data_IF_898014571563
#
_entry.id   IF_898014571563
#
_cell.length_a   1.000
_cell.length_b   1.000
_cell.length_c   1.000
_cell.angle_alpha   90.00
_cell.angle_beta   90.00
_cell.angle_gamma   90.00
#
_symmetry.space_group_name_H-M   'P 1'
#
loop_
_entity.id
_entity.type
_entity.pdbx_description
1 polymer ?
#
# COMPACT_ATOMS: atom_id res chain seq x y z
N UNK A 1 -53.02 44.02 17.84
CA UNK A 1 -51.57 44.09 17.98
C UNK A 1 -51.00 42.87 18.38
N UNK A 2 -51.29 43.19 20.52
CA UNK A 2 -50.37 42.34 21.12
C UNK A 2 -50.81 40.70 20.63
N UNK A 3 -51.93 40.60 20.45
CA UNK A 3 -52.22 38.89 20.20
C UNK A 3 -51.45 38.25 18.92
N UNK A 4 -51.10 39.66 17.83
CA UNK A 4 -50.45 39.25 16.84
C UNK A 4 -49.01 38.99 17.06
N UNK A 5 -48.27 39.54 17.98
CA UNK A 5 -46.48 39.54 18.27
C UNK A 5 -47.15 38.34 19.12
N UNK A 6 -47.61 38.05 19.93
CA UNK A 6 -47.50 36.71 20.66
C UNK A 6 -47.84 34.96 19.77
N UNK A 7 -48.42 35.25 18.93
CA UNK A 7 -48.55 34.01 17.84
C UNK A 7 -47.33 34.53 16.78
N UNK A 8 -46.81 35.32 16.27
CA UNK A 8 -45.36 35.30 15.79
C UNK A 8 -44.26 35.00 16.77
N UNK A 9 -44.13 35.08 18.07
CA UNK A 9 -42.93 35.13 18.91
C UNK A 9 -42.77 33.23 19.04
N UNK A 10 -44.62 32.93 18.99
CA UNK A 10 -44.14 31.02 19.79
C UNK A 10 -43.87 30.52 18.13
N UNK A 11 -44.15 31.29 16.82
CA UNK A 11 -43.85 30.49 15.59
C UNK A 11 -42.51 30.70 15.68
N UNK A 12 -41.36 31.35 16.01
CA UNK A 12 -40.61 31.54 15.99
C UNK A 12 -39.46 30.71 16.87
N UNK A 13 -39.99 30.85 17.62
CA UNK A 13 -39.45 29.42 19.21
C UNK A 13 -39.85 28.05 18.68
N UNK A 14 -40.62 28.00 17.82
CA UNK A 14 -40.77 26.59 17.52
C UNK A 14 -40.68 26.60 15.93
N UNK A 15 -39.76 27.12 14.98
CA UNK A 15 -38.73 27.18 14.11
C UNK A 15 -37.17 27.24 14.82
N UNK A 16 -37.15 27.60 15.94
CA UNK A 16 -35.60 27.58 16.48
C UNK A 16 -35.24 25.74 17.38
N UNK A 17 -36.50 25.15 17.32
CA UNK A 17 -36.19 24.10 17.80
C UNK A 17 -35.95 22.67 16.01
N UNK A 18 -35.48 23.61 15.16
CA UNK A 18 -35.39 22.72 13.77
C UNK A 18 -34.28 21.59 14.28
N UNK A 19 -34.62 20.83 13.32
CA UNK A 19 -33.51 19.11 13.82
C UNK A 19 -32.18 19.12 13.41
N UNK A 20 -31.63 19.25 14.81
CA UNK A 20 -30.55 18.94 15.25
C UNK A 20 -30.06 17.28 14.99
N UNK A 21 -31.25 16.03 14.58
CA UNK A 21 -31.03 14.97 14.25
C UNK A 21 -30.78 14.60 12.88
N UNK A 22 -31.29 15.70 12.02
CA UNK A 22 -31.63 15.71 10.54
C UNK A 22 -29.78 15.56 10.06
N UNK A 23 -28.94 16.52 10.60
CA UNK A 23 -27.54 16.42 10.13
C UNK A 23 -26.35 14.83 10.64
N UNK A 24 -26.91 14.02 11.39
CA UNK A 24 -26.33 12.69 11.74
C UNK A 24 -27.00 12.09 10.23
N UNK A 25 -26.77 12.58 9.19
CA UNK A 25 -26.59 11.65 7.99
C UNK A 25 -24.94 11.37 7.30
N UNK A 26 -24.24 11.75 8.26
CA UNK A 26 -23.00 11.28 7.58
C UNK A 26 -21.72 9.88 8.07
N UNK A 27 -22.71 9.56 8.91
CA UNK A 27 -22.71 8.27 9.35
C UNK A 27 -23.71 7.14 8.63
N UNK A 28 -22.63 6.63 7.74
CA UNK A 28 -22.95 5.56 6.71
C UNK A 28 -23.05 3.98 7.80
N UNK A 29 -24.74 3.61 7.73
CA UNK A 29 -24.70 2.60 8.54
C UNK A 29 -23.99 1.46 7.91
N UNK A 30 -23.66 1.38 6.29
CA UNK A 30 -23.20 0.43 5.74
C UNK A 30 -21.71 0.58 5.91
N UNK A 31 -20.53 1.55 6.25
CA UNK A 31 -19.54 1.33 6.31
C UNK A 31 -19.13 1.87 7.55
N UNK A 32 -18.17 1.02 8.20
CA UNK A 32 -17.47 0.67 9.37
C UNK A 32 -16.69 2.46 9.76
N UNK A 33 -17.32 2.77 11.07
CA UNK A 33 -17.11 3.68 11.39
C UNK A 33 -15.54 3.76 12.06
N UNK A 34 -15.17 2.81 12.63
CA UNK A 34 -13.65 2.71 12.55
C UNK A 34 -13.51 1.39 12.51
N UNK A 35 -12.08 0.82 11.86
CA UNK A 35 -12.05 -0.88 11.01
C UNK A 35 -10.99 -0.83 12.09
N UNK A 36 -10.54 -1.84 12.80
CA UNK A 36 -9.39 -2.39 13.52
C UNK A 36 -8.27 -2.67 12.33
N UNK A 37 -7.26 -1.94 12.95
CA UNK A 37 -6.20 -1.58 11.91
C UNK A 37 -5.46 -3.17 10.95
N UNK A 38 -5.50 -4.33 11.89
CA UNK A 38 -5.20 -5.55 11.22
C UNK A 38 -6.29 -6.09 9.93
N UNK A 39 -7.39 -5.28 10.10
CA UNK A 39 -8.63 -5.93 8.97
C UNK A 39 -8.20 -5.18 7.32
N UNK A 40 -7.22 -4.48 7.27
CA UNK A 40 -6.71 -4.19 6.22
C UNK A 40 -5.65 -4.91 5.21
N UNK A 41 -4.89 -5.59 6.85
CA UNK A 41 -3.85 -6.30 6.00
C UNK A 41 -4.41 -7.48 4.82
N UNK A 42 -5.49 -8.41 5.05
CA UNK A 42 -5.58 -9.73 4.54
C UNK A 42 -5.93 -8.76 2.72
N UNK A 43 -7.10 -8.15 2.59
CA UNK A 43 -7.25 -7.16 0.88
C UNK A 43 -6.06 -6.83 0.59
N UNK A 44 -5.14 -6.31 1.61
CA UNK A 44 -4.19 -5.71 0.32
C UNK A 44 -3.02 -6.46 0.46
N UNK A 45 -2.64 -7.76 1.03
CA UNK A 45 -1.58 -8.68 0.79
C UNK A 45 -2.67 -9.60 -0.10
N UNK A 46 -3.46 -9.77 -0.26
CA UNK A 46 -4.26 -10.45 -1.30
C UNK A 46 -4.54 -9.37 -2.87
N UNK A 47 -4.58 -8.24 -2.61
CA UNK A 47 -4.76 -7.23 -4.38
C UNK A 47 -3.01 -7.09 -4.29
N UNK A 48 -2.20 -6.84 -3.80
CA UNK A 48 -0.69 -7.30 -4.12
C UNK A 48 -0.15 -8.48 -4.73
N UNK A 49 -0.79 -9.38 -4.32
CA UNK A 49 -0.25 -11.13 -4.44
C UNK A 49 -1.06 -11.13 -6.11
N UNK A 50 -2.29 -10.72 -5.81
CA UNK A 50 -2.73 -10.84 -7.60
C UNK A 50 -2.53 -10.01 -8.20
N UNK A 51 -2.11 -8.59 -8.12
CA UNK A 51 -1.85 -7.51 -9.23
C UNK A 51 -0.65 -7.88 -10.30
N UNK A 52 0.84 -8.60 -9.00
CA UNK A 52 1.73 -9.23 -10.19
C UNK A 52 1.31 -10.25 -11.02
N UNK A 53 0.82 -10.85 -10.72
CA UNK A 53 -0.12 -12.16 -11.57
C UNK A 53 -0.78 -11.67 -12.80
N UNK A 54 -1.51 -10.40 -11.97
CA UNK A 54 -2.54 -10.37 -13.55
C UNK A 54 -1.92 -9.17 -14.58
N UNK A 55 -0.92 -8.44 -13.95
CA UNK A 55 -0.09 -7.62 -15.03
C UNK A 55 1.03 -8.72 -15.50
N UNK A 56 1.72 -9.53 -14.45
CA UNK A 56 2.82 -10.58 -15.10
C UNK A 56 2.23 -11.44 -16.58
N UNK A 57 1.22 -11.69 -16.72
CA UNK A 57 0.71 -12.54 -17.93
C UNK A 57 0.69 -11.94 -18.98
N UNK A 58 1.05 -10.09 -19.16
CA UNK A 58 1.27 -9.78 -19.60
C UNK A 58 2.95 -9.46 -20.29
N UNK A 59 3.63 -8.89 -19.47
CA UNK A 59 5.02 -8.99 -19.04
C UNK A 59 5.91 -10.26 -19.24
N UNK A 60 5.35 -11.48 -18.58
CA UNK A 60 6.40 -12.45 -19.23
C UNK A 60 6.70 -12.92 -20.39
N UNK A 61 5.95 -12.60 -20.98
CA UNK A 61 6.21 -12.56 -22.58
C UNK A 61 7.15 -11.92 -23.14
N UNK A 62 7.66 -10.28 -22.75
CA UNK A 62 8.48 -9.87 -22.81
C UNK A 62 9.94 -10.32 -22.61
N UNK A 63 10.00 -11.44 -21.63
CA UNK A 63 10.94 -12.41 -21.01
C UNK A 63 11.04 -13.51 -21.49
N UNK A 64 10.04 -14.64 -22.59
CA UNK A 64 9.39 -14.98 -23.13
C UNK A 64 9.31 -16.52 -21.96
N UNK A 65 8.76 -15.88 -21.01
CA UNK A 65 8.65 -17.33 -19.82
C UNK A 65 7.69 -17.86 -20.08
N UNK A 66 7.00 -17.25 -21.11
CA UNK A 66 5.30 -18.07 -21.99
C UNK A 66 5.06 -17.41 -23.43
N UNK A 67 4.03 -18.05 -23.98
CA UNK A 67 3.71 -17.09 -25.22
C UNK A 67 2.30 -17.46 -25.60
N UNK A 68 1.44 -17.08 -26.18
CA UNK A 68 0.06 -17.22 -26.41
C UNK A 68 0.21 -18.10 -27.71
N UNK A 69 -0.94 -19.06 -27.97
CA UNK A 69 -1.49 -19.95 -29.05
C UNK A 69 -1.63 -18.79 -29.80
N UNK A 70 -2.48 -18.13 -29.89
CA UNK A 70 -2.74 -17.19 -31.25
C UNK A 70 -1.81 -16.47 -31.52
N UNK A 71 -2.12 -16.66 -33.10
CA UNK A 71 -1.56 -15.89 -34.26
C UNK A 71 -0.94 -14.45 -33.58
N UNK A 72 -0.24 -13.91 -33.76
CA UNK A 72 0.11 -12.30 -33.96
C UNK A 72 -0.31 -11.84 -32.51
N UNK A 73 -0.22 -12.04 -31.47
CA UNK A 73 -0.40 -11.54 -30.04
C UNK A 73 0.19 -10.08 -30.38
N UNK A 74 -0.15 -9.41 -29.79
CA UNK A 74 0.52 -7.97 -29.48
C UNK A 74 2.18 -8.39 -28.54
N UNK A 75 1.89 -9.15 -26.99
CA UNK A 75 2.39 -8.98 -26.45
C UNK A 75 3.32 -9.85 -26.49
N UNK A 76 3.41 -11.04 -27.13
CA UNK A 76 4.03 -11.64 -28.06
C UNK A 76 4.99 -11.33 -28.93
N UNK A 77 5.12 -10.24 -29.18
CA UNK A 77 5.62 -9.70 -30.56
C UNK A 77 6.30 -8.29 -30.03
N UNK A 78 6.49 -8.49 -28.33
CA UNK A 78 6.71 -7.24 -27.82
C UNK A 78 6.06 -5.51 -28.04
N UNK A 79 4.92 -5.46 -27.90
CA UNK A 79 4.07 -4.63 -28.25
C UNK A 79 3.21 -4.76 -27.44
N UNK A 80 2.31 -3.47 -27.27
CA UNK A 80 1.92 -2.83 -26.09
C UNK A 80 0.62 -2.31 -26.12
N UNK A 81 -1.07 -2.60 -26.08
CA UNK A 81 -2.00 -2.67 -26.53
C UNK A 81 -2.46 -1.65 -25.47
N UNK A 82 -2.48 -0.18 -26.31
CA UNK A 82 -3.35 1.03 -25.60
C UNK A 82 -4.66 0.62 -25.59
N UNK A 83 -5.38 0.41 -24.63
CA UNK A 83 -7.22 0.24 -24.90
C UNK A 83 -7.67 0.72 -23.77
N UNK A 84 -9.13 1.22 -23.66
CA UNK A 84 -9.87 1.69 -22.37
C UNK A 84 -10.09 0.51 -21.45
N UNK A 85 -9.70 -0.64 -21.36
CA UNK A 85 -9.32 -2.00 -20.73
C UNK A 85 -8.07 -1.77 -19.91
N UNK A 86 -7.08 -0.89 -20.01
CA UNK A 86 -6.38 -0.51 -19.01
C UNK A 86 -5.18 -1.96 -19.14
N UNK A 87 -4.60 -2.67 -20.09
CA UNK A 87 -3.95 -3.76 -19.71
C UNK A 87 -2.44 -4.03 -19.25
N UNK A 88 -2.23 -4.79 -18.52
CA UNK A 88 -1.08 -4.71 -17.28
C UNK A 88 -0.98 -3.02 -16.75
N UNK A 89 -2.17 -3.01 -15.86
CA UNK A 89 -1.88 -1.40 -15.14
C UNK A 89 -2.51 -1.63 -14.06
N UNK A 90 -2.73 -3.24 -13.78
CA UNK A 90 -3.58 -3.68 -12.29
C UNK A 90 -2.01 -3.26 -11.11
N UNK A 91 -0.95 -3.37 -11.03
CA UNK A 91 -0.40 -2.48 -10.22
C UNK A 91 -0.47 -1.38 -9.73
N UNK A 92 -0.86 -0.45 -10.71
CA UNK A 92 -0.85 0.81 -10.69
C UNK A 92 -2.30 0.96 -10.13
N UNK A 93 -3.06 0.36 -10.34
CA UNK A 93 -4.48 0.57 -9.72
C UNK A 93 -3.98 0.00 -8.29
N UNK A 94 -3.88 -1.02 -8.15
CA UNK A 94 -3.84 -1.94 -6.52
C UNK A 94 -2.39 -0.78 -5.84
N UNK A 95 -1.72 -0.21 -6.02
CA UNK A 95 -0.52 0.85 -5.22
C UNK A 95 -1.51 2.31 -4.97
N UNK A 96 -1.99 2.45 -5.65
CA UNK A 96 -2.65 4.07 -5.90
C UNK A 96 -4.06 3.83 -5.17
N UNK A 97 -4.30 3.25 -5.30
CA UNK A 97 -6.46 2.90 -5.26
C UNK A 97 -6.69 1.89 -4.10
N UNK A 98 -6.34 0.56 -4.44
CA UNK A 98 -6.66 -0.68 -3.39
C UNK A 98 -5.59 -0.41 -2.23
N UNK A 99 -4.66 0.46 -2.23
CA UNK A 99 -3.73 -0.18 -1.58
C UNK A 99 -3.89 1.78 -0.79
N UNK A 100 -3.66 2.73 -1.42
CA UNK A 100 -3.66 4.18 -1.18
C UNK A 100 -3.67 4.43 0.22
N UNK A 101 -4.75 5.06 0.16
CA UNK A 101 -5.86 5.43 1.47
C UNK A 101 -5.94 4.50 2.70
N UNK A 102 -6.09 3.05 2.18
CA UNK A 102 -6.35 2.29 3.20
C UNK A 102 -4.87 2.07 3.50
N UNK A 103 -3.92 1.99 2.83
CA UNK A 103 -2.62 1.92 3.51
C UNK A 103 -2.47 3.18 4.83
N UNK A 104 -2.50 3.94 4.29
CA UNK A 104 -2.25 5.63 5.31
C UNK A 104 -3.17 4.92 6.43
N UNK A 105 -4.59 4.70 6.14
CA UNK A 105 -5.19 4.92 7.26
C UNK A 105 -4.90 3.96 7.83
N UNK A 106 -4.53 2.37 7.51
CA UNK A 106 -3.88 1.65 8.76
C UNK A 106 -2.30 1.54 9.24
N UNK A 107 -1.76 2.62 8.49
CA UNK A 107 -0.42 2.98 9.42
C UNK A 107 -0.58 3.83 10.08
N UNK A 108 -1.87 5.43 10.17
CA UNK A 108 -2.23 6.42 10.88
C UNK A 108 -2.52 5.24 12.15
N UNK A 109 -3.70 4.51 12.17
CA UNK A 109 -4.61 4.15 13.72
C UNK A 109 -3.12 3.43 14.06
N UNK A 110 -2.46 2.48 13.12
CA UNK A 110 -1.39 1.70 13.79
C UNK A 110 -0.74 2.26 14.65
N UNK A 111 -0.27 3.92 14.31
CA UNK A 111 0.84 4.39 15.34
C UNK A 111 0.11 5.20 16.08
N UNK A 112 -0.85 5.23 16.25
CA UNK A 112 -1.99 5.79 17.16
C UNK A 112 -2.15 4.92 18.46
N UNK A 113 -1.89 3.67 18.13
CA UNK A 113 -2.37 2.47 18.88
C UNK A 113 -1.03 1.99 19.51
N UNK A 114 -0.05 2.59 18.87
CA UNK A 114 1.18 1.59 18.93
C UNK A 114 1.27 0.36 18.77
N UNK A 115 0.48 0.11 17.81
CA UNK A 115 0.81 -1.03 17.21
C UNK A 115 2.14 -1.09 15.81
N UNK A 116 3.50 -1.00 16.50
CA UNK A 116 4.80 -1.25 15.98
C UNK A 116 4.74 -2.26 15.01
N UNK A 117 4.45 -3.56 15.27
CA UNK A 117 4.75 -4.61 14.10
C UNK A 117 3.66 -4.41 13.15
N UNK A 118 2.12 -3.97 13.09
CA UNK A 118 1.35 -3.59 12.08
C UNK A 118 1.77 -2.15 11.14
N UNK A 119 2.75 -1.16 12.11
CA UNK A 119 2.90 -0.07 11.06
C UNK A 119 4.26 -0.17 10.52
N UNK A 120 5.24 -1.29 10.88
CA UNK A 120 6.38 -1.95 10.14
C UNK A 120 5.96 -2.82 9.08
N UNK A 121 4.80 -3.64 9.19
CA UNK A 121 4.14 -4.33 7.69
C UNK A 121 3.63 -3.28 7.02
N UNK A 122 3.00 -2.30 7.30
CA UNK A 122 2.35 -1.24 6.78
C UNK A 122 3.47 -0.49 5.38
N UNK A 123 4.53 -0.59 6.27
CA UNK A 123 5.98 0.24 5.47
C UNK A 123 6.58 -0.79 4.63
N UNK A 124 6.59 -2.02 5.01
CA UNK A 124 6.47 -2.91 4.27
C UNK A 124 6.12 -3.08 2.84
N UNK A 125 4.44 -3.27 3.17
CA UNK A 125 3.44 -2.91 1.96
C UNK A 125 3.85 -1.73 0.67
N UNK A 126 3.90 -0.81 1.22
CA UNK A 126 4.45 0.34 0.72
C UNK A 126 5.20 0.21 0.21
N UNK A 127 7.26 -0.27 0.31
CA UNK A 127 8.05 -0.08 0.32
C UNK A 127 7.88 -0.79 -1.39
N UNK A 128 7.17 -2.49 -0.89
CA UNK A 128 7.07 -3.50 -2.10
C UNK A 128 6.15 -2.87 -2.98
N UNK A 129 5.33 -2.21 -3.32
CA UNK A 129 4.18 -1.37 -3.81
C UNK A 129 5.03 -0.33 -4.91
N UNK A 130 5.60 0.87 -4.02
CA UNK A 130 6.70 1.23 -4.92
C UNK A 130 7.59 0.67 -5.68
N UNK A 131 8.22 -0.16 -5.20
CA UNK A 131 9.37 -1.26 -6.18
C UNK A 131 8.94 -1.58 -7.07
N UNK A 132 7.33 -2.38 -7.10
CA UNK A 132 6.94 -2.91 -8.66
C UNK A 132 6.55 -2.57 -9.30
N UNK A 133 5.89 -0.58 -8.95
CA UNK A 133 5.81 0.03 -9.64
C UNK A 133 6.59 0.79 -10.38
N UNK A 134 7.46 1.04 -9.54
CA UNK A 134 9.02 2.03 -11.01
C UNK A 134 9.34 1.05 -11.58
N UNK A 135 9.57 0.05 -11.02
CA UNK A 135 10.49 -0.96 -11.97
C UNK A 135 9.69 -1.30 -13.56
N UNK A 136 8.64 -1.64 -13.03
CA UNK A 136 7.65 -1.48 -14.22
C UNK A 136 7.01 -0.22 -15.12
N UNK A 137 7.49 1.10 -14.33
CA UNK A 137 6.77 1.93 -15.05
C UNK A 137 7.65 3.29 -15.45
N UNK A 138 8.45 2.74 -14.38
CA UNK A 138 9.87 4.21 -14.46
C UNK A 138 9.31 4.88 -13.29
N UNK A 139 9.11 6.16 -13.91
CA UNK A 139 9.03 7.76 -12.79
C UNK A 139 7.34 7.58 -12.52
N UNK A 140 7.30 7.63 -11.33
CA UNK A 140 5.95 7.57 -10.65
C UNK A 140 5.43 8.57 -9.73
N UNK A 141 4.01 9.22 -9.30
CA UNK A 141 3.70 9.88 -8.66
C UNK A 141 4.11 9.50 -7.34
N UNK A 142 5.19 10.04 -6.66
CA UNK A 142 5.63 10.02 -5.19
C UNK A 142 5.27 10.88 -4.29
N UNK A 143 5.71 12.38 -4.39
CA UNK A 143 5.63 12.71 -3.43
C UNK A 143 4.55 13.95 -3.33
N UNK A 144 3.59 13.58 -4.51
CA UNK A 144 2.01 14.55 -4.53
C UNK A 144 0.77 13.48 -4.30
N UNK A 145 1.43 12.58 -4.18
CA UNK A 145 0.19 10.91 -4.25
C UNK A 145 -0.75 11.33 -2.81
N UNK A 146 -1.40 11.14 -3.13
CA UNK A 146 -2.92 10.82 -2.18
C UNK A 146 -2.71 12.29 -1.27
N UNK A 147 -2.85 13.96 -2.30
CA UNK A 147 -2.94 15.16 -1.59
C UNK A 147 -4.40 15.15 -2.15
N UNK A 148 -5.62 14.91 -1.47
CA UNK A 148 -6.67 15.62 -2.05
C UNK A 148 -7.01 16.89 -2.75
N UNK A 149 -6.07 17.79 -2.52
CA UNK A 149 -6.19 19.18 -3.13
C UNK A 149 -6.32 18.92 -4.36
N UNK A 150 -5.29 18.17 -4.98
CA UNK A 150 -4.97 18.36 -6.09
C UNK A 150 -6.15 17.38 -6.91
N UNK A 151 -5.77 18.01 -8.60
CA UNK A 151 -6.21 17.37 -9.53
C UNK A 151 -5.55 16.30 -10.80
N UNK A 152 -4.51 17.55 -10.71
CA UNK A 152 -3.24 16.79 -11.55
C UNK A 152 -2.29 16.89 -10.34
N UNK A 153 -1.01 15.67 -11.31
CA UNK A 153 -0.01 15.32 -10.50
C UNK A 153 1.22 14.99 -11.45
N UNK A 154 2.37 15.67 -10.78
CA UNK A 154 3.92 15.57 -11.39
C UNK A 154 4.35 13.92 -11.27
N UNK A 155 5.21 13.77 -12.16
CA UNK A 155 5.98 12.51 -11.76
C UNK A 155 7.50 12.83 -10.99
N UNK A 156 7.53 12.30 -10.12
CA UNK A 156 9.17 12.23 -8.97
C UNK A 156 10.00 11.25 -10.53
N UNK A 157 11.04 11.79 -10.04
CA UNK A 157 12.57 11.05 -10.78
C UNK A 157 11.98 9.22 -10.26
N UNK A 158 12.61 8.09 -11.05
CA UNK A 158 12.41 6.62 -10.51
C UNK A 158 13.86 6.70 -9.46
N UNK A 159 14.84 7.80 -9.29
CA UNK A 159 15.84 7.40 -8.37
C UNK A 159 15.17 8.29 -7.15
N UNK A 160 14.17 9.48 -7.22
CA UNK A 160 13.23 9.84 -5.58
C UNK A 160 12.65 8.37 -5.57
N UNK A 161 11.82 7.64 -6.25
CA UNK A 161 11.48 6.30 -5.81
C UNK A 161 12.68 5.63 -5.17
N UNK A 162 13.26 4.94 -5.55
CA UNK A 162 14.02 4.47 -5.24
C UNK A 162 14.78 4.60 -3.95
N UNK A 163 14.84 5.82 -3.42
CA UNK A 163 15.38 6.17 -2.25
C UNK A 163 14.75 6.38 -1.51
N UNK A 164 13.14 6.59 -1.59
CA UNK A 164 11.92 6.61 -0.76
C UNK A 164 11.71 5.25 -0.32
N UNK A 165 11.68 4.25 -1.50
CA UNK A 165 11.46 2.79 -0.76
C UNK A 165 12.59 2.37 0.11
N UNK A 166 13.85 3.19 0.48
CA UNK A 166 15.03 2.55 1.32
C UNK A 166 14.77 3.10 2.72
N UNK A 167 14.04 4.49 2.71
CA UNK A 167 13.65 5.03 3.90
C UNK A 167 12.67 4.45 4.54
N UNK A 168 11.61 3.78 3.36
CA UNK A 168 10.50 2.93 4.16
C UNK A 168 10.87 1.64 4.74
N UNK A 169 11.85 1.19 3.91
CA UNK A 169 12.46 -0.63 4.51
C UNK A 169 13.07 -0.25 5.79
N UNK A 170 13.99 1.12 5.95
CA UNK A 170 14.28 1.43 7.42
C UNK A 170 13.65 1.47 8.76
N UNK A 171 12.30 2.41 7.89
CA UNK A 171 11.75 2.65 9.06
C UNK A 171 10.54 1.02 9.19
N UNK A 172 10.43 0.41 8.11
CA UNK A 172 9.73 -0.64 8.44
C UNK A 172 10.94 -1.89 9.49
N UNK A 173 12.19 -1.86 9.27
CA UNK A 173 13.08 -2.40 9.96
C UNK A 173 12.65 -1.76 11.83
N UNK A 174 12.81 -0.65 11.81
CA UNK A 174 13.12 -0.26 13.08
C UNK A 174 11.66 -0.59 13.60
N UNK A 175 10.65 -0.05 13.10
CA UNK A 175 9.51 -0.74 13.94
C UNK A 175 8.88 -2.12 14.00
N UNK A 176 9.44 -3.11 13.11
CA UNK A 176 9.84 -4.55 13.59
C UNK A 176 10.76 -5.28 14.71
N UNK A 177 11.34 -4.36 14.85
CA UNK A 177 12.51 -4.76 15.92
C UNK A 177 11.71 -3.68 17.20
N UNK A 178 10.96 -3.33 17.04
CA UNK A 178 10.31 -2.40 18.67
C UNK A 178 9.54 -4.17 19.16
N UNK A 179 9.52 -3.66 20.62
CA UNK A 179 8.94 -4.81 21.56
C UNK A 179 7.75 -4.26 22.64
N UNK A 180 7.98 -2.65 22.36
CA UNK A 180 7.11 -2.10 23.09
C UNK A 180 5.89 -2.11 22.55
N UNK A 181 4.58 -0.71 23.32
CA UNK A 181 3.61 -0.65 22.86
C UNK A 181 2.54 -2.08 22.96
N UNK A 182 1.71 -2.00 22.01
CA UNK A 182 0.81 -3.24 22.08
C UNK A 182 1.41 -3.88 20.64
N UNK A 183 2.37 -4.16 20.42
CA UNK A 183 2.60 -5.50 19.83
C UNK A 183 2.28 -6.69 20.23
N UNK A 184 1.42 -7.43 19.74
CA UNK A 184 1.04 -8.85 19.42
C UNK A 184 0.53 -9.88 17.85
N UNK A 185 1.61 -10.98 18.04
CA UNK A 185 1.84 -11.87 17.24
C UNK A 185 0.19 -12.29 17.11
N UNK A 186 -0.67 -12.84 18.31
CA UNK A 186 -2.03 -13.03 17.59
C UNK A 186 -2.49 -12.36 17.33
N UNK A 187 -3.01 -11.38 17.42
CA UNK A 187 -3.49 -10.00 17.07
C UNK A 187 -3.19 -10.04 15.35
N UNK A 188 -2.09 -10.08 14.93
CA UNK A 188 -1.83 -9.76 13.31
C UNK A 188 -2.18 -11.08 12.75
N UNK A 189 -2.15 -12.58 13.43
CA UNK A 189 -2.09 -13.97 13.30
C UNK A 189 -3.43 -14.16 12.26
N UNK A 190 -4.52 -13.34 12.70
CA UNK A 190 -5.76 -13.66 11.64
C UNK A 190 -6.20 -12.66 10.67
N UNK A 191 -5.25 -12.02 10.09
CA UNK A 191 -5.29 -11.32 9.00
C UNK A 191 -4.00 -10.94 8.17
N UNK A 192 -2.83 -11.68 8.87
CA UNK A 192 -1.61 -11.91 7.83
C UNK A 192 -1.74 -12.94 7.24
N UNK A 193 -2.17 -12.94 6.08
CA UNK A 193 -1.85 -14.25 5.05
C UNK A 193 -0.22 -14.93 4.80
N UNK A 194 0.58 -13.59 4.86
CA UNK A 194 1.44 -13.75 4.81
C UNK A 194 2.67 -14.93 5.43
N UNK A 195 3.02 -14.09 6.65
CA UNK A 195 3.84 -14.77 7.75
C UNK A 195 2.54 -14.76 9.22
N UNK A 196 1.37 -14.87 8.88
CA UNK A 196 0.48 -15.21 9.80
C UNK A 196 1.12 -14.38 11.32
N UNK A 197 1.32 -13.47 11.14
CA UNK A 197 2.12 -12.77 12.50
C UNK A 197 3.14 -12.77 12.68
N UNK A 198 4.09 -13.62 12.26
CA UNK A 198 5.24 -13.98 12.28
C UNK A 198 6.17 -12.41 11.77
N UNK A 199 6.46 -11.61 12.82
CA UNK A 199 7.42 -10.29 12.70
C UNK A 199 9.04 -10.26 12.92
N UNK A 200 9.02 -11.36 13.16
CA UNK A 200 10.97 -11.77 12.76
C UNK A 200 10.78 -12.08 10.95
N UNK A 201 9.99 -13.40 10.64
CA UNK A 201 9.77 -13.13 9.02
C UNK A 201 9.35 -12.02 8.61
N UNK A 202 8.70 -11.02 8.87
CA UNK A 202 8.11 -9.67 7.66
C UNK A 202 10.03 -8.79 8.40
N UNK A 203 10.31 -8.98 9.44
CA UNK A 203 11.95 -8.31 9.57
C UNK A 203 12.79 -9.17 8.47
N UNK A 204 13.17 -10.32 8.30
CA UNK A 204 13.89 -10.52 7.09
C UNK A 204 13.08 -10.35 5.81
N UNK A 205 12.17 -10.23 5.44
CA UNK A 205 11.37 -9.72 4.58
C UNK A 205 12.09 -8.82 3.86
N UNK A 206 11.79 -7.63 5.17
CA UNK A 206 12.32 -5.65 4.45
C UNK A 206 13.47 -6.24 4.44
N UNK A 207 14.43 -7.01 4.99
CA UNK A 207 15.89 -7.04 4.44
C UNK A 207 16.05 -7.60 3.12
N UNK A 208 15.60 -8.56 2.87
CA UNK A 208 15.70 -8.91 1.82
C UNK A 208 15.03 -8.09 0.58
N UNK A 209 14.04 -7.41 1.01
CA UNK A 209 13.62 -6.29 -0.25
C UNK A 209 15.02 -5.44 -0.19
N UNK A 210 15.33 -5.03 0.84
CA UNK A 210 16.53 -3.65 0.47
C UNK A 210 17.73 -4.11 -0.35
N UNK A 211 18.25 -5.53 0.20
CA UNK A 211 18.87 -6.04 -0.38
C UNK A 211 18.56 -6.19 -2.26
N UNK A 212 17.83 -6.76 -2.55
CA UNK A 212 17.18 -6.05 -3.66
C UNK A 212 16.90 -4.82 -4.54
N UNK A 213 16.43 -3.96 -3.54
CA UNK A 213 16.73 -2.64 -4.31
C UNK A 213 17.68 -2.16 -4.30
N UNK A 214 18.66 -2.31 -3.49
CA UNK A 214 20.00 -2.18 -3.49
C UNK A 214 20.95 -2.77 -4.98
N UNK A 215 20.45 -3.91 -5.44
CA UNK A 215 20.96 -4.66 -5.98
C UNK A 215 20.34 -4.46 -7.68
N UNK A 216 19.42 -3.76 -7.65
CA UNK A 216 18.69 -3.28 -9.10
C UNK A 216 19.65 -2.15 -9.69
N UNK A 217 20.21 -1.34 -8.35
CA UNK A 217 21.36 -0.15 -9.12
C UNK A 217 22.67 -0.82 -9.37
N UNK A 218 22.98 -2.23 -9.66
CA UNK A 218 24.39 -2.44 -10.20
C UNK A 218 24.96 -1.86 -11.71
N UNK A 219 24.36 -1.25 -12.22
CA UNK A 219 24.40 -0.68 -13.15
C UNK A 219 24.35 1.30 -13.49
N UNK A 220 24.08 1.50 -11.95
CA UNK A 220 24.08 2.90 -11.76
C UNK A 220 25.47 3.44 -10.49
N UNK A 221 26.61 2.87 -11.01
CA UNK A 221 28.18 3.26 -10.39
C UNK A 221 27.98 3.30 -9.05
N UNK A 222 28.38 4.99 -8.28
CA UNK A 222 28.63 4.91 -7.25
C UNK A 222 27.30 4.33 -6.07
N UNK A 223 26.19 4.66 -6.91
CA UNK A 223 25.07 3.92 -6.39
C UNK A 223 25.01 2.79 -5.82
N UNK A 224 25.56 1.88 -6.75
CA UNK A 224 25.86 0.35 -6.26
C UNK A 224 26.79 0.63 -5.32
N UNK A 225 26.18 -0.83 -4.45
CA UNK A 225 26.72 -0.64 -3.06
C UNK A 225 26.43 -2.25 -2.33
N UNK A 226 27.78 -3.10 -2.83
CA UNK A 226 27.74 -5.12 -2.91
C UNK A 226 27.55 -4.65 -1.47
N UNK A 227 28.38 -4.25 -0.92
CA UNK A 227 28.68 -4.15 0.53
C UNK A 227 27.58 -4.66 1.50
N UNK A 228 26.60 -3.30 1.49
CA UNK A 228 25.40 -2.77 1.96
C UNK A 228 24.53 -4.41 2.06
N UNK A 229 24.12 -4.21 0.06
CA UNK A 229 23.33 -5.76 -0.49
C UNK A 229 23.62 -7.16 0.29
N UNK A 230 25.56 -7.40 0.69
CA UNK A 230 25.52 -8.69 1.24
C UNK A 230 25.02 -8.23 2.88
N UNK A 231 25.78 -7.29 3.58
CA UNK A 231 24.73 -7.28 4.94
C UNK A 231 23.07 -7.10 4.76
N UNK A 232 22.64 -6.70 4.02
CA UNK A 232 21.30 -6.84 4.09
C UNK A 232 20.99 -8.42 3.61
N UNK A 233 21.64 -9.50 2.74
CA UNK A 233 21.50 -10.21 2.63
C UNK A 233 21.36 -11.31 3.74
N UNK A 234 22.26 -10.82 4.80
CA UNK A 234 22.65 -11.92 5.94
C UNK A 234 21.89 -11.70 6.95
N UNK A 235 20.93 -10.86 7.14
CA UNK A 235 20.23 -10.24 7.59
C UNK A 235 18.47 -10.75 7.13
N UNK A 236 18.64 -11.01 6.05
CA UNK A 236 17.01 -12.10 5.05
C UNK A 236 16.65 -13.18 5.76
N UNK A 237 16.15 -13.86 4.46
CA UNK A 237 15.43 -15.29 4.33
C UNK A 237 16.83 -15.98 5.06
N UNK A 238 16.55 -16.83 6.21
CA UNK A 238 18.03 -17.62 6.13
C UNK A 238 17.47 -19.43 5.51
N UNK A 239 16.40 -19.71 4.62
CA UNK A 239 15.95 -20.44 3.84
C UNK A 239 14.50 -20.85 3.27
N UNK A 240 13.95 -21.55 3.01
CA UNK A 240 13.01 -21.65 2.07
C UNK A 240 11.57 -21.43 2.95
N UNK A 241 11.66 -21.65 4.54
CA UNK A 241 10.62 -21.51 5.38
C UNK A 241 10.32 -19.99 5.59
N UNK A 242 11.07 -19.29 5.22
CA UNK A 242 11.27 -17.62 5.35
C UNK A 242 10.84 -16.82 4.09
N UNK A 243 9.94 -17.99 3.28
CA UNK A 243 9.76 -17.01 2.23
C UNK A 243 8.32 -16.51 1.88
N UNK A 244 8.17 -15.53 1.44
CA UNK A 244 7.30 -14.47 1.35
C UNK A 244 6.29 -15.19 0.68
N UNK A 245 5.07 -16.16 1.33
CA UNK A 245 4.34 -16.76 0.41
C UNK A 245 3.04 -16.58 0.67
N UNK A 246 1.79 -15.84 -0.52
CA UNK A 246 0.23 -15.30 -0.24
C UNK A 246 -0.03 -16.80 -0.26
N UNK A 247 -0.93 -17.58 0.75
CA UNK A 247 -2.02 -18.48 0.95
C UNK A 247 -3.35 -18.21 0.44
#
# INVERSE_FOLDING_TARGET
MKKIIYSAAILILISASGCKKWLDVNVNPNNPQVVSPNLYLGPMQTNLAFSQQYDGRYIGKYIQNWAEFTASDTWDRHGYLFSATDPASEQWRTVYFLLGYNLIDMMRISEEEERWDLLGIGYCLKAIGWQHLTDTHGELILKQAFDQSRKTFDYDTQEDVYIEIQRLLDLAITNLKRTDGKVNQAYLSTTDAIFQGNRERWLRFAYGLKALNLNHLSNKGAKYRPDDIIAAVDLAMTGNADNAKFK
#
